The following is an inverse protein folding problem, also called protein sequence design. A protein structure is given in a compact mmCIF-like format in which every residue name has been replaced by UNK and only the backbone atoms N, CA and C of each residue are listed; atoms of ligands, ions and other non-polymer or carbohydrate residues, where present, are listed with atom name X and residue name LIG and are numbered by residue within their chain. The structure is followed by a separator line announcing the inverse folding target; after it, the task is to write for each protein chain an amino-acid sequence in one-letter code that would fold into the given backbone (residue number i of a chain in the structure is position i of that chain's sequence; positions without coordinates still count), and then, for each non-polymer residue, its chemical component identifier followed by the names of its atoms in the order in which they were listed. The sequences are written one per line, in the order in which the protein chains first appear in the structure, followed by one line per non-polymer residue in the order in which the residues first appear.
data_IF_047212411254
#
_entry.id   IF_047212411254
#
_cell.length_a   1.000
_cell.length_b   1.000
_cell.length_c   1.000
_cell.angle_alpha   90.00
_cell.angle_beta   90.00
_cell.angle_gamma   90.00
#
_symmetry.space_group_name_H-M   'P 1'
#
loop_
_entity.id
_entity.type
_entity.pdbx_description
1 polymer ?
#
# COMPACT_ATOMS: atom_id res chain seq x y z
N UNK A 1 -7.18 -9.83 11.69
CA UNK A 1 -6.07 -8.77 11.61
C UNK A 1 -4.94 -9.15 11.39
N UNK A 2 -4.28 -8.86 10.35
CA UNK A 2 -3.03 -9.60 10.55
C UNK A 2 -1.13 -8.53 9.76
N UNK A 3 -1.76 -7.34 9.93
CA UNK A 3 -0.89 -6.30 9.97
C UNK A 3 0.10 -6.50 11.44
N UNK A 4 0.89 -6.56 11.22
CA UNK A 4 2.33 -6.39 12.20
C UNK A 4 2.60 -5.21 12.88
N UNK A 5 2.40 -4.17 11.76
CA UNK A 5 2.98 -2.62 12.75
C UNK A 5 2.19 -2.00 13.52
N UNK A 6 2.95 -1.39 14.44
CA UNK A 6 2.36 -1.06 15.50
C UNK A 6 1.63 0.51 15.45
N UNK A 7 1.90 1.42 14.62
CA UNK A 7 1.61 2.59 13.64
C UNK A 7 -0.20 2.65 12.98
N UNK A 8 -0.25 1.39 12.04
CA UNK A 8 -1.23 1.35 11.48
C UNK A 8 -1.50 0.00 11.30
N UNK A 9 -2.85 -0.40 11.00
CA UNK A 9 -3.25 -1.81 10.54
C UNK A 9 -3.69 -1.35 8.95
N UNK A 10 -3.03 -1.31 7.85
CA UNK A 10 -3.75 -1.36 6.28
C UNK A 10 -3.69 -2.78 5.97
N UNK A 11 -5.17 -2.67 4.77
CA UNK A 11 -4.87 -3.97 4.13
C UNK A 11 -5.41 -3.45 2.86
N UNK A 12 -5.23 -3.80 1.71
CA UNK A 12 -5.34 -3.92 0.20
C UNK A 12 -5.79 -4.97 -0.76
N UNK A 13 -6.55 -4.72 -1.57
CA UNK A 13 -7.16 -5.77 -2.33
C UNK A 13 -7.24 -5.80 -3.78
N UNK A 14 -6.32 -6.37 -4.56
CA UNK A 14 -6.62 -6.10 -5.93
C UNK A 14 -7.81 -6.78 -6.79
N UNK A 15 -9.01 -6.07 -7.31
CA UNK A 15 -9.69 -6.53 -8.25
C UNK A 15 -9.85 -6.67 -9.69
N UNK A 16 -10.19 -7.54 -10.25
CA UNK A 16 -10.59 -7.27 -11.81
C UNK A 16 -11.69 -8.39 -11.83
N UNK A 17 -12.52 -7.91 -12.63
CA UNK A 17 -13.35 -8.62 -13.18
C UNK A 17 -14.00 -9.21 -12.06
N UNK A 18 -15.26 -8.41 -11.21
CA UNK A 18 -15.33 -8.78 -9.61
C UNK A 18 -14.78 -9.62 -9.17
N UNK A 19 -13.63 -10.29 -9.23
CA UNK A 19 -12.79 -11.17 -8.56
C UNK A 19 -11.58 -10.60 -8.15
N UNK A 20 -11.02 -11.32 -6.47
CA UNK A 20 -9.75 -10.65 -6.05
C UNK A 20 -8.38 -11.40 -6.67
N UNK A 21 -7.93 -10.77 -7.22
CA UNK A 21 -6.74 -10.93 -7.57
C UNK A 21 -5.71 -11.51 -6.63
N UNK A 22 -5.45 -10.33 -5.66
CA UNK A 22 -4.27 -10.44 -5.26
C UNK A 22 -4.70 -9.63 -3.87
N UNK A 23 -3.89 -10.37 -2.35
CA UNK A 23 -4.14 -9.04 -1.07
C UNK A 23 -2.77 -8.81 -0.54
N UNK A 24 -2.63 -7.85 0.58
CA UNK A 24 -1.75 -7.32 0.88
C UNK A 24 -1.96 -6.98 2.44
N UNK A 25 -1.23 -7.11 3.27
CA UNK A 25 -1.44 -5.91 4.49
C UNK A 25 -0.18 -5.67 4.39
N UNK A 26 0.04 -4.36 5.71
CA UNK A 26 1.35 -3.77 5.77
C UNK A 26 2.33 -4.99 7.16
N UNK A 27 3.55 -4.88 6.81
CA UNK A 27 4.20 -5.93 7.69
C UNK A 27 5.95 -5.85 7.30
N UNK A 28 6.91 -6.78 7.80
CA UNK A 28 7.93 -6.88 7.86
C UNK A 28 8.16 -7.74 6.23
N UNK A 29 9.32 -7.99 5.81
CA UNK A 29 9.91 -8.59 4.48
C UNK A 29 9.67 -10.37 5.04
N UNK A 30 9.54 -10.79 4.17
CA UNK A 30 9.62 -12.41 4.72
C UNK A 30 10.97 -13.10 4.86
N UNK A 31 11.34 -13.68 6.33
CA UNK A 31 12.04 -13.88 6.95
C UNK A 31 12.44 -13.03 7.98
N UNK A 32 12.28 -11.55 8.02
CA UNK A 32 12.51 -11.07 8.81
C UNK A 32 11.35 -10.71 10.25
N UNK A 33 11.93 -10.81 11.47
CA UNK A 33 11.68 -10.06 12.73
C UNK A 33 10.16 -8.92 12.29
N UNK A 34 9.23 -9.21 12.60
CA UNK A 34 7.82 -8.35 12.79
C UNK A 34 8.04 -6.94 14.44
N UNK A 35 7.85 -5.49 13.78
CA UNK A 35 7.84 -4.42 14.33
C UNK A 35 7.04 -4.93 15.38
N UNK A 36 5.76 -5.89 16.33
CA UNK A 36 5.58 -6.45 16.96
C UNK A 36 6.36 -7.00 18.02
N UNK A 37 7.84 -7.56 17.62
CA UNK A 37 8.70 -8.75 18.26
C UNK A 37 9.82 -7.28 18.34
N UNK A 38 10.54 -6.07 17.83
CA UNK A 38 11.65 -5.36 17.37
C UNK A 38 11.22 -3.67 18.18
N UNK A 39 9.80 -3.40 18.10
CA UNK A 39 9.30 -2.02 18.26
C UNK A 39 9.32 -1.08 17.08
N UNK A 40 9.14 -0.30 16.75
CA UNK A 40 8.78 1.01 15.50
C UNK A 40 10.10 2.04 15.81
N UNK A 41 11.52 1.91 15.43
CA UNK A 41 12.19 3.46 14.90
C UNK A 41 11.08 4.36 14.58
N UNK A 42 10.40 4.05 13.41
CA UNK A 42 9.87 5.78 13.51
C UNK A 42 8.61 6.14 14.84
N UNK A 43 8.48 5.25 15.28
CA UNK A 43 7.57 5.53 16.26
C UNK A 43 9.02 6.13 17.38
N UNK A 44 9.54 5.58 17.83
CA UNK A 44 10.78 5.75 19.00
C UNK A 44 11.16 7.30 18.52
N UNK A 45 11.26 7.77 16.97
CA UNK A 45 11.84 8.62 16.75
C UNK A 45 10.80 9.64 16.22
N UNK A 46 9.62 9.59 16.59
CA UNK A 46 8.26 10.64 16.37
C UNK A 46 8.62 11.02 15.04
N UNK A 47 8.64 10.10 14.07
CA UNK A 47 8.54 10.51 12.65
C UNK A 47 7.46 10.56 12.16
N UNK A 48 6.69 11.90 11.49
CA UNK A 48 5.22 12.02 10.90
C UNK A 48 5.04 10.85 10.42
N UNK A 49 3.75 11.05 9.59
CA UNK A 49 3.19 9.41 8.47
C UNK A 49 3.53 10.65 7.37
N UNK A 50 3.83 9.78 6.14
CA UNK A 50 4.39 10.34 5.10
C UNK A 50 6.19 10.82 4.89
N UNK A 51 6.41 11.20 5.93
CA UNK A 51 7.95 11.49 5.78
C UNK A 51 9.15 9.78 6.36
N UNK A 52 10.00 10.14 5.83
CA UNK A 52 11.14 9.38 6.43
C UNK A 52 11.33 7.63 6.04
N UNK A 53 10.43 7.40 4.89
CA UNK A 53 9.66 6.16 4.53
C UNK A 53 11.37 4.54 4.82
N UNK A 54 12.36 5.71 4.57
CA UNK A 54 13.77 4.68 4.54
C UNK A 54 13.84 3.93 6.04
N UNK A 55 13.51 4.75 6.86
CA UNK A 55 13.28 4.01 8.35
C UNK A 55 12.04 3.39 8.48
N UNK A 56 11.21 3.09 7.80
CA UNK A 56 10.29 1.84 8.10
C UNK A 56 10.53 0.39 7.23
N UNK A 57 10.70 -0.23 8.34
CA UNK A 57 11.20 -1.78 7.50
C UNK A 57 10.17 -2.65 7.27
N UNK A 58 8.71 -2.15 7.20
CA UNK A 58 7.48 -3.01 6.66
C UNK A 58 7.73 -2.23 5.48
N UNK A 59 7.03 -3.28 4.71
CA UNK A 59 6.24 -3.12 3.55
C UNK A 59 5.03 -2.91 3.77
N UNK A 60 4.66 -1.73 2.95
CA UNK A 60 3.12 -1.31 2.89
C UNK A 60 2.21 -2.49 2.06
N UNK A 61 0.71 -2.41 2.23
CA UNK A 61 -0.38 -3.17 1.91
C UNK A 61 -0.51 -3.17 0.07
N UNK A 62 -0.02 -2.27 -0.07
CA UNK A 62 -0.55 -1.64 -1.49
C UNK A 62 0.75 -2.64 -2.46
N UNK A 63 2.13 -2.81 -1.68
CA UNK A 63 3.36 -2.82 -2.24
C UNK A 63 3.34 -4.48 -2.31
N UNK A 64 2.90 -4.80 -0.83
CA UNK A 64 2.62 -6.39 -0.61
C UNK A 64 1.84 -7.06 -1.84
N UNK A 65 0.24 -6.06 -2.01
CA UNK A 65 -0.39 -7.31 -2.90
C UNK A 65 0.23 -6.85 -4.80
N UNK A 66 1.00 -5.97 -4.65
CA UNK A 66 1.49 -5.94 -5.98
C UNK A 66 2.74 -6.95 -6.22
N UNK A 67 3.55 -6.84 -5.43
CA UNK A 67 4.86 -8.35 -5.33
C UNK A 67 4.21 -9.92 -5.28
N UNK A 68 2.93 -9.82 -4.61
CA UNK A 68 2.00 -11.44 -4.58
C UNK A 68 1.75 -11.41 -5.59
N UNK A 69 1.47 -10.63 -6.62
CA UNK A 69 1.15 -10.21 -8.22
C UNK A 69 2.40 -10.74 -8.75
N UNK A 70 3.07 -10.09 -8.89
CA UNK A 70 4.61 -10.76 -9.64
C UNK A 70 4.73 -11.80 -9.09
N UNK A 71 4.71 -12.43 -7.71
CA UNK A 71 5.23 -13.23 -7.58
C UNK A 71 4.48 -14.93 -8.09
N UNK A 72 3.55 -14.68 -8.30
CA UNK A 72 2.20 -15.24 -8.69
C UNK A 72 2.29 -15.68 -10.52
N UNK A 73 2.82 -14.77 -11.10
CA UNK A 73 2.45 -14.81 -12.38
C UNK A 73 1.07 -14.06 -12.79
N UNK A 74 0.25 -12.82 -11.70
CA UNK A 74 -1.06 -12.42 -11.91
C UNK A 74 -1.17 -11.25 -12.45
N UNK A 75 -1.55 -10.85 -13.91
CA UNK A 75 -1.52 -10.03 -14.32
C UNK A 75 -2.44 -8.55 -13.92
N UNK A 76 -1.78 -7.51 -13.24
CA UNK A 76 -2.77 -6.54 -12.32
C UNK A 76 -3.34 -5.19 -13.27
N UNK A 77 -2.95 -5.67 -14.88
CA UNK A 77 -3.24 -4.16 -14.94
C UNK A 77 -4.89 -4.02 -15.65
N UNK A 78 -5.23 -3.05 -15.49
CA UNK A 78 -6.55 -2.47 -15.72
C UNK A 78 -7.35 -2.55 -14.19
N UNK A 79 -7.05 -3.36 -12.98
CA UNK A 79 -7.34 -3.81 -11.97
C UNK A 79 -7.87 -2.97 -11.16
N UNK A 80 -8.60 -2.66 -10.29
CA UNK A 80 -9.41 -1.99 -9.15
C UNK A 80 -8.63 -2.32 -7.68
N UNK A 81 -7.79 -1.36 -7.24
CA UNK A 81 -6.71 -1.16 -6.12
C UNK A 81 -7.76 -1.01 -4.84
N UNK A 82 -8.55 -1.62 -3.92
CA UNK A 82 -9.11 -1.45 -2.37
C UNK A 82 -8.24 -1.69 -1.48
N UNK A 83 -7.70 -0.12 -0.89
CA UNK A 83 -7.00 -0.09 0.49
C UNK A 83 -8.01 0.64 1.48
N UNK A 84 -7.76 0.34 2.10
CA UNK A 84 -7.82 0.55 3.89
C UNK A 84 -7.19 2.48 3.67
N UNK A 85 -6.46 2.49 3.34
CA UNK A 85 -5.97 3.83 3.44
C UNK A 85 -5.42 4.66 1.93
N UNK A 86 -5.19 5.59 2.16
CA UNK A 86 -5.04 6.31 0.80
C UNK A 86 -3.36 6.01 0.48
N UNK A 87 -2.77 5.44 -0.33
CA UNK A 87 -1.92 5.63 -0.95
C UNK A 87 -0.75 6.35 -0.73
N UNK A 88 0.72 5.85 0.70
CA UNK A 88 1.70 6.90 -0.36
C UNK A 88 1.93 7.34 -1.26
N UNK A 89 2.98 7.95 -1.79
CA UNK A 89 3.74 8.38 -2.92
C UNK A 89 4.64 7.43 -3.25
N UNK A 90 5.23 6.61 -2.35
CA UNK A 90 5.79 5.51 -3.06
C UNK A 90 5.04 4.25 -3.77
N UNK A 91 3.65 4.29 -2.55
CA UNK A 91 2.85 3.30 -3.73
C UNK A 91 1.95 3.91 -4.33
N UNK A 92 1.43 4.86 -4.86
CA UNK A 92 1.15 5.56 -5.61
C UNK A 92 1.99 4.97 -7.06
N UNK A 93 3.36 5.43 -7.24
CA UNK A 93 4.55 5.45 -8.56
C UNK A 93 4.47 3.67 -8.60
N UNK A 94 4.28 2.76 -7.55
CA UNK A 94 3.86 1.65 -8.12
C UNK A 94 2.90 1.20 -8.96
N UNK A 95 1.45 2.02 -7.82
CA UNK A 95 0.71 0.81 -8.43
C UNK A 95 0.26 1.98 -10.18
N UNK A 96 0.41 2.88 -10.13
CA UNK A 96 0.61 3.71 -11.92
C UNK A 96 1.15 2.59 -12.60
N UNK A 97 2.50 2.42 -12.44
CA UNK A 97 3.48 1.49 -12.93
C UNK A 97 3.34 -0.03 -12.88
N UNK A 98 2.32 -0.65 -12.08
CA UNK A 98 1.38 -1.99 -12.54
C UNK A 98 0.14 -1.65 -13.28
N UNK A 99 -0.15 -0.17 -14.13
CA UNK A 99 -1.22 -0.37 -14.55
C UNK A 99 -2.63 -0.85 -13.66
N UNK A 100 -2.85 0.00 -12.91
CA UNK A 100 -3.73 -0.35 -11.69
C UNK A 100 -4.86 1.32 -12.41
N UNK A 101 -6.01 0.76 -12.45
CA UNK A 101 -6.97 1.78 -13.46
C UNK A 101 -7.70 2.63 -11.77
N UNK A 102 -7.93 2.21 -10.90
CA UNK A 102 -8.89 2.58 -9.79
C UNK A 102 -8.37 2.25 -8.70
N UNK A 103 -8.18 3.20 -7.77
CA UNK A 103 -8.66 3.18 -6.17
C UNK A 103 -9.44 3.88 -6.26
N UNK A 104 -9.72 2.36 -5.10
CA UNK A 104 -10.78 3.23 -3.68
C UNK A 104 -10.42 3.08 -2.45
N UNK A 105 -10.22 4.08 -1.63
CA UNK A 105 -9.65 3.72 0.05
C UNK A 105 -11.29 4.09 1.07
N UNK A 106 -10.90 3.86 2.25
CA UNK A 106 -11.67 4.18 3.12
C UNK A 106 -11.10 5.74 4.19
N UNK A 107 -9.97 5.48 4.56
CA UNK A 107 -9.12 6.44 5.64
C UNK A 107 -8.30 6.78 5.21
N UNK A 108 -7.93 8.08 5.99
CA UNK A 108 -6.74 8.67 5.72
C UNK A 108 -5.87 9.75 4.85
N UNK A 109 -5.33 10.93 4.94
CA UNK A 109 -4.95 12.03 3.84
C UNK A 109 -4.23 11.80 2.96
N UNK A 110 -4.44 12.06 1.82
CA UNK A 110 -3.63 12.04 0.84
C UNK A 110 -2.32 13.16 1.26
N UNK A 111 -0.96 12.55 0.81
CA UNK A 111 -0.10 13.25 -0.04
C UNK A 111 -0.37 14.59 -1.11
N UNK A 112 0.15 15.59 -0.93
CA UNK A 112 -0.60 16.18 -2.15
C UNK A 112 0.29 16.07 -3.27
N UNK A 113 1.55 15.08 -3.09
CA UNK A 113 2.77 14.66 -4.24
C UNK A 113 1.94 13.06 -4.66
N UNK A 114 1.67 12.44 -3.73
CA UNK A 114 0.69 11.41 -4.20
C UNK A 114 -0.71 11.67 -4.75
N UNK A 115 -1.42 12.40 -4.58
CA UNK A 115 -3.03 12.93 -5.29
C UNK A 115 -2.63 13.53 -6.91
N UNK A 116 -1.33 14.22 -6.89
CA UNK A 116 -1.33 15.08 -8.18
C UNK A 116 -0.45 13.74 -8.77
N UNK A 117 0.49 12.81 -8.63
CA UNK A 117 0.62 11.78 -9.70
C UNK A 117 -0.56 10.97 -10.28
N UNK A 118 -1.27 10.40 -8.88
CA UNK A 118 -2.14 9.60 -9.52
C UNK A 118 -3.31 10.21 -10.66
N UNK A 119 -3.08 11.19 -10.36
CA UNK A 119 -4.25 12.18 -11.46
C UNK A 119 -3.56 12.52 -12.72
N UNK A 120 -2.22 12.96 -13.04
CA UNK A 120 -1.53 13.47 -13.71
C UNK A 120 -1.32 11.96 -14.62
N UNK A 121 -1.34 10.75 -13.65
CA UNK A 121 -1.49 9.16 -15.04
C UNK A 121 -2.86 8.55 -14.70
N UNK A 122 -3.89 9.72 -14.86
CA UNK A 122 -5.48 9.15 -15.04
C UNK A 122 -5.73 8.00 -14.10
N UNK A 123 -5.11 7.93 -13.04
CA UNK A 123 -5.83 7.07 -11.96
C UNK A 123 -7.21 7.17 -11.39
N UNK A 124 -8.34 6.88 -11.61
CA UNK A 124 -9.50 6.93 -10.77
C UNK A 124 -9.42 6.87 -9.29
N UNK A 125 -9.42 7.47 -8.57
CA UNK A 125 -9.61 7.56 -7.02
C UNK A 125 -10.63 7.93 -6.64
N UNK A 126 -11.05 7.21 -5.69
CA UNK A 126 -12.64 7.70 -5.19
C UNK A 126 -12.53 7.07 -3.39
N UNK A 127 -13.10 7.83 -2.68
CA UNK A 127 -13.37 7.64 -0.95
C UNK A 127 -14.35 6.79 -0.66
N UNK A 128 -14.62 5.61 -0.12
CA UNK A 128 -15.79 5.36 0.72
C UNK A 128 -16.29 5.79 1.96
#
# INVERSE_FOLDING_TARGET
RRSTCLRRSVGAVLVKDKRILTTGYNGAPTGLRHCLDLGCLREDSNVPSGERHELCRGLHAEQNAIIQAAMHGVGVQGATLYCTNHPCVICAKMIINAGVARIIFRNGYSDQLSENMLQEAGIRVSQL
#
